data_IF_039084257662
#
_entry.id   IF_039084257662
#
_cell.length_a   1.000
_cell.length_b   1.000
_cell.length_c   1.000
_cell.angle_alpha   90.00
_cell.angle_beta   90.00
_cell.angle_gamma   90.00
#
_symmetry.space_group_name_H-M   'P 1'
#
loop_
_entity.id
_entity.type
_entity.pdbx_description
1 polymer ?
#
# COMPACT_ATOMS: atom_id res chain seq x y z
N UNK A 1 -4.10 7.24 -12.29
CA UNK A 1 -5.34 6.64 -12.37
C UNK A 1 -6.09 7.34 -11.52
N UNK A 2 -7.35 7.35 -12.13
CA UNK A 2 -8.16 8.87 -11.48
C UNK A 2 -8.48 9.27 -10.35
N UNK A 3 -8.08 10.19 -9.09
CA UNK A 3 -8.00 9.83 -8.14
C UNK A 3 -9.68 10.19 -7.12
N UNK A 4 -10.29 8.81 -6.79
CA UNK A 4 -11.70 8.76 -6.66
C UNK A 4 -11.83 8.53 -4.98
N UNK A 5 -11.04 8.60 -3.94
CA UNK A 5 -10.76 9.11 -2.26
C UNK A 5 -12.12 9.62 -1.77
N UNK A 6 -12.70 10.68 -2.77
CA UNK A 6 -13.86 11.72 -2.34
C UNK A 6 -15.08 10.79 -2.29
N UNK A 7 -15.33 9.00 -2.93
CA UNK A 7 -16.17 8.54 -2.98
C UNK A 7 -16.13 7.44 -1.95
N UNK A 8 -14.80 7.55 -0.67
CA UNK A 8 -14.56 6.79 -0.10
C UNK A 8 -16.11 6.04 1.03
N UNK A 9 -16.59 6.57 1.17
CA UNK A 9 -17.57 6.09 2.45
C UNK A 9 -18.88 5.32 1.88
N UNK A 10 -19.43 6.02 0.40
CA UNK A 10 -20.16 4.85 -0.51
C UNK A 10 -19.64 4.06 -0.82
N UNK A 11 -18.19 3.79 -1.37
CA UNK A 11 -17.50 2.70 -1.37
C UNK A 11 -17.14 1.59 -0.44
N UNK A 12 -17.09 2.26 0.95
CA UNK A 12 -17.08 1.63 1.91
C UNK A 12 -17.95 0.64 2.18
N UNK A 13 -19.76 1.72 2.30
CA UNK A 13 -20.67 1.24 2.42
C UNK A 13 -20.80 -0.43 1.31
N UNK A 14 -20.96 0.05 0.43
CA UNK A 14 -21.24 -0.99 -0.81
C UNK A 14 -19.76 -2.39 -0.36
N UNK A 15 -18.91 -1.86 -0.65
CA UNK A 15 -17.97 -3.14 -0.03
C UNK A 15 -18.52 -3.61 1.28
N UNK A 16 -18.93 -3.30 2.51
CA UNK A 16 -19.36 -3.98 3.61
C UNK A 16 -20.86 -4.86 3.46
N UNK A 17 -21.32 -4.59 2.43
CA UNK A 17 -22.52 -5.56 2.04
C UNK A 17 -22.23 -6.67 1.11
N UNK A 18 -20.81 -7.07 0.42
CA UNK A 18 -20.50 -7.33 -0.46
C UNK A 18 -19.96 -8.92 0.07
N UNK A 19 -20.71 -9.87 0.56
CA UNK A 19 -20.73 -11.21 1.21
C UNK A 19 -19.43 -12.14 0.40
N UNK A 20 -19.21 -12.11 -0.90
CA UNK A 20 -18.16 -12.81 -1.33
C UNK A 20 -17.06 -12.18 -0.68
N UNK A 21 -16.70 -10.84 -0.93
CA UNK A 21 -15.55 -10.27 -0.37
C UNK A 21 -15.18 -10.15 1.03
N UNK A 22 -16.61 -10.32 1.89
CA UNK A 22 -16.29 -10.62 3.33
C UNK A 22 -15.40 -11.84 4.00
N UNK A 23 -16.18 -13.09 2.95
CA UNK A 23 -15.31 -14.61 3.00
C UNK A 23 -13.68 -14.39 2.74
N UNK A 24 -13.71 -13.80 1.03
CA UNK A 24 -12.18 -13.45 0.35
C UNK A 24 -11.24 -12.89 1.69
N UNK A 25 -11.36 -11.74 2.08
CA UNK A 25 -10.81 -11.21 3.28
C UNK A 25 -10.42 -11.39 4.56
N UNK A 26 -11.55 -12.60 4.74
CA UNK A 26 -11.46 -13.33 6.50
C UNK A 26 -10.13 -14.13 5.74
N UNK A 27 -10.35 -15.24 4.93
CA UNK A 27 -8.87 -16.32 4.47
C UNK A 27 -7.46 -15.72 4.53
N UNK A 28 -7.72 -14.61 4.00
CA UNK A 28 -6.22 -13.72 3.68
C UNK A 28 -5.69 -13.06 5.22
N UNK A 29 -6.53 -12.26 6.03
CA UNK A 29 -6.27 -11.81 7.17
C UNK A 29 -5.75 -12.94 8.34
N UNK A 30 -6.13 -14.04 8.57
CA UNK A 30 -5.26 -15.13 8.64
C UNK A 30 -4.26 -15.85 9.01
N UNK A 31 -4.46 -15.81 7.21
CA UNK A 31 -3.18 -16.42 6.71
C UNK A 31 -1.59 -15.62 6.98
N UNK A 32 -1.68 -14.91 6.63
CA UNK A 32 -0.31 -13.60 6.42
C UNK A 32 0.15 -13.20 7.72
N UNK A 33 -1.16 -12.69 8.72
CA UNK A 33 -0.46 -12.57 9.83
C UNK A 33 -0.14 -13.71 10.81
N UNK A 34 -0.58 -14.70 10.56
CA UNK A 34 -0.15 -15.93 11.09
C UNK A 34 0.88 -16.61 10.67
N UNK A 35 1.69 -16.44 9.45
CA UNK A 35 2.60 -17.13 8.95
C UNK A 35 4.01 -15.93 9.26
N UNK A 36 3.22 -14.60 9.24
CA UNK A 36 4.53 -13.43 9.37
C UNK A 36 4.91 -13.81 11.30
N UNK A 37 4.32 -13.95 12.10
CA UNK A 37 4.08 -14.27 13.59
C UNK A 37 5.10 -15.12 13.90
N UNK A 38 4.73 -16.34 12.97
CA UNK A 38 5.99 -18.00 12.73
C UNK A 38 7.09 -17.38 12.31
N UNK A 39 7.85 -16.59 11.31
CA UNK A 39 8.58 -15.88 10.65
C UNK A 39 9.16 -15.25 11.35
N UNK A 40 8.68 -14.38 12.12
CA UNK A 40 9.70 -13.42 12.63
C UNK A 40 10.30 -13.58 13.60
N UNK A 41 9.66 -14.90 14.13
CA UNK A 41 10.98 -15.68 15.47
C UNK A 41 11.79 -16.08 15.25
N UNK A 42 12.37 -16.38 14.40
CA UNK A 42 13.83 -16.67 13.63
C UNK A 42 14.44 -15.89 13.71
N UNK A 43 14.71 -14.69 13.75
CA UNK A 43 15.62 -13.40 14.05
C UNK A 43 15.15 -12.93 15.43
N UNK A 44 16.04 -11.80 15.83
CA UNK A 44 15.88 -10.94 16.48
C UNK A 44 15.48 -9.80 15.75
N UNK A 45 13.89 -9.77 15.39
CA UNK A 45 12.59 -9.07 15.21
C UNK A 45 12.88 -7.40 15.53
N UNK A 46 13.30 -6.94 16.94
CA UNK A 46 13.26 -5.89 16.89
C UNK A 46 14.20 -5.19 17.46
N UNK A 47 15.73 -5.75 16.99
CA UNK A 47 17.22 -4.70 16.66
C UNK A 47 17.10 -5.33 15.41
N UNK A 48 16.76 -6.14 14.15
CA UNK A 48 16.61 -6.19 13.23
C UNK A 48 15.91 -5.12 12.62
N UNK A 49 15.18 -4.74 13.07
CA UNK A 49 13.81 -3.35 12.93
C UNK A 49 14.43 -1.97 12.84
N UNK A 50 15.08 -2.26 14.15
CA UNK A 50 15.85 -1.00 14.63
C UNK A 50 16.76 -0.60 13.41
N UNK A 51 17.80 -1.48 12.98
CA UNK A 51 18.94 -1.66 12.35
C UNK A 51 18.51 -0.98 11.04
N UNK A 52 17.35 -1.72 10.40
CA UNK A 52 16.88 -1.28 9.31
C UNK A 52 16.12 0.37 9.10
N UNK A 53 15.54 0.36 10.29
CA UNK A 53 14.98 1.92 10.59
C UNK A 53 16.54 2.88 10.05
N UNK A 54 17.49 2.63 10.73
CA UNK A 54 18.52 3.19 10.55
C UNK A 54 19.03 3.67 9.47
N UNK A 55 19.14 2.38 8.73
CA UNK A 55 19.74 2.27 7.58
C UNK A 55 18.91 3.39 6.35
N UNK A 56 17.51 2.95 6.98
CA UNK A 56 16.48 3.68 5.84
C UNK A 56 16.69 5.16 5.88
N UNK A 57 16.68 5.23 7.39
CA UNK A 57 17.09 7.35 8.03
C UNK A 57 18.41 7.21 6.79
N UNK A 58 19.06 6.70 7.48
CA UNK A 58 20.99 7.43 6.48
C UNK A 58 20.71 7.68 4.87
N UNK A 59 19.81 6.51 4.27
CA UNK A 59 20.34 6.84 3.22
C UNK A 59 18.59 8.01 2.64
N UNK A 60 17.53 7.92 3.07
CA UNK A 60 17.01 9.34 3.07
C UNK A 60 17.81 10.58 3.15
N UNK A 61 18.41 10.82 4.31
CA UNK A 61 19.52 12.00 4.98
C UNK A 61 20.80 12.52 4.09
N UNK A 62 20.65 11.54 3.20
CA UNK A 62 21.86 11.82 2.41
C UNK A 62 21.43 11.36 0.44
N UNK A 63 20.25 11.35 0.19
CA UNK A 63 19.46 10.62 -0.70
C UNK A 63 19.87 11.36 -2.26
N UNK A 64 20.06 12.65 -2.17
CA UNK A 64 20.66 13.15 -2.98
C UNK A 64 22.13 12.45 -3.38
N UNK A 65 23.07 11.95 -2.70
CA UNK A 65 24.17 11.80 -2.37
C UNK A 65 24.40 10.30 -2.93
N UNK A 66 23.62 9.31 -2.60
CA UNK A 66 23.44 8.03 -2.91
C UNK A 66 22.54 7.92 -4.30
N UNK A 67 21.66 8.79 -4.66
CA UNK A 67 21.52 9.18 -5.77
C UNK A 67 22.39 9.15 -7.19
N UNK A 68 23.34 10.36 -7.07
CA UNK A 68 24.29 10.28 -7.58
C UNK A 68 25.22 9.36 -7.94
N UNK A 69 25.62 8.65 -6.34
CA UNK A 69 26.04 7.16 -6.68
C UNK A 69 25.82 6.25 -7.16
N UNK A 70 24.73 6.47 -7.24
CA UNK A 70 23.88 5.12 -7.90
C UNK A 70 23.97 5.45 -9.59
N UNK A 71 23.76 6.61 -10.05
CA UNK A 71 23.83 6.85 -11.66
C UNK A 71 25.45 6.75 -11.96
N UNK A 72 25.99 7.04 -11.35
CA UNK A 72 27.80 7.02 -11.56
C UNK A 72 27.83 5.44 -11.83
N UNK A 73 27.43 4.67 -10.70
CA UNK A 73 27.86 3.52 -10.81
C UNK A 73 27.11 2.24 -12.13
N UNK A 74 25.61 2.66 -12.10
CA UNK A 74 24.96 2.45 -12.99
C UNK A 74 25.17 2.33 -14.43
N UNK A 75 25.98 3.58 -14.77
CA UNK A 75 26.38 4.56 -16.17
C UNK A 75 27.60 3.66 -16.55
N UNK A 76 28.55 3.66 -15.69
CA UNK A 76 30.17 2.86 -15.79
C UNK A 76 29.42 1.48 -16.06
N UNK A 77 28.18 0.71 -15.93
CA UNK A 77 28.03 -0.78 -16.30
C UNK A 77 27.58 -0.38 -17.49
N UNK A 78 27.28 0.44 -18.18
CA UNK A 78 26.40 0.39 -19.51
C UNK A 78 24.90 0.52 -19.64
N UNK A 79 24.51 1.00 -18.34
CA UNK A 79 22.53 1.46 -17.91
C UNK A 79 22.80 3.05 -18.33
N UNK A 80 21.61 3.40 -18.75
CA UNK A 80 20.91 4.99 -18.81
C UNK A 80 20.09 5.17 -17.66
N UNK A 81 20.47 6.20 -16.88
CA UNK A 81 19.63 6.42 -15.47
C UNK A 81 18.67 7.95 -16.30
N UNK A 82 17.63 7.75 -15.73
CA UNK A 82 16.53 9.01 -16.09
C UNK A 82 15.80 9.20 -15.04
N UNK A 83 15.83 10.58 -14.65
CA UNK A 83 15.00 11.32 -13.22
C UNK A 83 13.70 11.70 -14.20
N UNK A 84 12.68 11.50 -13.34
CA UNK A 84 11.21 12.05 -13.92
C UNK A 84 10.47 12.85 -12.59
N UNK A 85 10.58 14.05 -12.52
CA UNK A 85 9.73 14.89 -11.32
C UNK A 85 8.62 14.64 -11.28
N UNK A 86 7.66 14.17 -12.11
CA UNK A 86 5.96 13.63 -12.22
C UNK A 86 5.91 12.11 -12.19
N UNK A 87 5.22 11.60 -12.15
CA UNK A 87 4.23 9.96 -13.09
C UNK A 87 4.03 10.02 -14.48
N UNK A 88 3.71 11.40 -14.55
CA UNK A 88 3.45 11.55 -16.15
C UNK A 88 5.09 12.19 -16.73
N UNK A 89 5.74 12.42 -15.82
CA UNK A 89 7.08 12.32 -16.81
C UNK A 89 7.67 11.06 -16.57
N UNK A 90 7.32 10.21 -16.06
CA UNK A 90 8.04 9.27 -16.22
C UNK A 90 7.36 8.31 -17.17
N UNK A 91 6.27 8.11 -17.43
CA UNK A 91 5.33 7.46 -18.20
C UNK A 91 5.67 8.05 -20.03
N UNK A 92 5.84 9.70 -20.32
CA UNK A 92 7.21 10.10 -21.18
C UNK A 92 7.67 9.19 -21.75
N UNK A 93 8.81 9.17 -20.39
CA UNK A 93 10.76 8.75 -20.67
C UNK A 93 10.14 7.30 -21.07
N UNK A 94 9.44 6.38 -20.68
CA UNK A 94 9.25 5.06 -20.65
C UNK A 94 8.71 4.95 -22.40
N UNK A 95 7.90 5.81 -22.99
CA UNK A 95 7.40 5.82 -24.13
C UNK A 95 8.38 6.31 -25.06
N UNK A 96 8.98 7.34 -24.92
CA UNK A 96 10.25 7.65 -25.54
C UNK A 96 10.99 6.53 -25.79
N UNK A 97 11.50 5.74 -24.71
CA UNK A 97 12.36 4.47 -25.15
C UNK A 97 11.58 3.41 -25.81
N UNK A 98 10.54 3.53 -26.04
CA UNK A 98 9.51 2.45 -26.43
C UNK A 98 10.00 2.73 -27.78
N UNK A 99 9.56 4.32 -28.29
CA UNK A 99 9.64 4.70 -29.75
C UNK A 99 11.21 4.81 -30.33
N UNK A 100 12.40 4.79 -29.56
CA UNK A 100 13.49 5.08 -29.55
C UNK A 100 14.06 4.32 -30.22
N UNK A 101 13.57 2.79 -29.98
CA UNK A 101 13.64 0.87 -30.13
C UNK A 101 12.47 0.55 -31.13
N UNK A 102 12.03 1.34 -31.61
CA UNK A 102 10.76 1.11 -32.41
C UNK A 102 10.09 -0.31 -31.55
N UNK A 103 9.94 -0.41 -30.67
CA UNK A 103 9.16 -1.38 -29.23
C UNK A 103 7.17 -1.35 -29.70
N UNK A 104 7.20 -2.61 -30.11
CA UNK A 104 5.70 -2.93 -30.60
C UNK A 104 5.29 -3.81 -29.29
N UNK A 105 5.44 -4.45 -28.03
CA UNK A 105 5.08 -5.32 -27.28
C UNK A 105 5.92 -5.14 -25.88
N UNK A 106 5.34 -4.75 -25.31
CA UNK A 106 5.96 -4.65 -23.63
C UNK A 106 5.21 -5.92 -22.76
N UNK A 107 5.55 -6.59 -21.94
CA UNK A 107 5.90 -7.45 -20.90
C UNK A 107 6.28 -6.77 -19.64
N UNK A 108 5.50 -6.80 -18.52
CA UNK A 108 5.59 -5.91 -17.36
C UNK A 108 5.28 -7.00 -16.05
N UNK A 109 6.13 -6.74 -15.37
CA UNK A 109 6.19 -7.14 -13.60
C UNK A 109 5.24 -6.08 -13.12
N UNK A 110 4.22 -6.23 -11.89
CA UNK A 110 3.76 -5.76 -11.08
C UNK A 110 4.78 -4.50 -10.58
N UNK A 111 4.45 -3.56 -10.33
CA UNK A 111 4.67 -2.52 -10.23
C UNK A 111 3.48 -0.98 -9.20
N UNK A 112 3.61 -0.57 -8.65
CA UNK A 112 2.43 -0.02 -7.88
C UNK A 112 3.31 1.55 -8.89
N UNK A 113 4.69 1.93 -9.19
CA UNK A 113 5.20 2.81 -9.66
C UNK A 113 4.51 3.11 -11.27
N UNK A 114 4.12 2.02 -12.09
CA UNK A 114 3.90 1.43 -13.22
C UNK A 114 2.15 1.92 -13.19
N UNK A 115 1.11 1.36 -12.19
CA UNK A 115 -0.03 1.76 -11.64
C UNK A 115 0.09 3.66 -11.31
N UNK A 116 0.71 4.34 -10.73
CA UNK A 116 0.70 5.61 -10.51
C UNK A 116 0.69 6.51 -12.23
N UNK A 117 1.58 5.99 -13.16
CA UNK A 117 2.31 6.65 -14.26
C UNK A 117 0.94 5.79 -15.20
N UNK A 118 0.33 4.92 -14.76
CA UNK A 118 -0.64 4.74 -16.07
C UNK A 118 -0.18 3.99 -17.20
N UNK A 119 0.99 3.65 -17.15
CA UNK A 119 1.98 3.00 -17.97
C UNK A 119 0.99 1.90 -19.18
N UNK A 120 0.10 1.10 -18.79
CA UNK A 120 -0.81 0.28 -19.77
C UNK A 120 -1.46 1.30 -20.70
N UNK A 121 -2.11 2.27 -20.22
CA UNK A 121 -2.89 3.14 -20.61
C UNK A 121 -2.22 4.13 -21.94
N UNK A 122 -1.13 4.43 -21.31
CA UNK A 122 -0.12 5.47 -22.02
C UNK A 122 0.72 5.07 -23.23
N UNK A 123 1.06 3.35 -23.24
CA UNK A 123 1.56 2.37 -24.36
C UNK A 123 0.25 2.06 -25.14
N UNK A 124 -0.78 2.39 -24.50
CA UNK A 124 -1.82 1.52 -25.50
C UNK A 124 -2.29 2.45 -26.38
N UNK A 125 -2.17 3.76 -26.10
CA UNK A 125 -2.71 4.85 -26.71
C UNK A 125 -1.78 5.07 -28.31
N UNK A 126 -0.30 4.54 -27.78
CA UNK A 126 0.35 4.53 -28.64
C UNK A 126 0.67 3.82 -29.60
N UNK A 127 -0.51 2.49 -29.82
CA UNK A 127 -0.60 1.42 -30.01
C UNK A 127 1.07 0.23 -30.08
N UNK A 128 1.51 0.62 -28.49
CA UNK A 128 2.58 -0.75 -28.19
C UNK A 128 1.51 -1.31 -27.03
N UNK A 129 1.66 -2.78 -27.83
CA UNK A 129 1.12 -4.20 -26.93
C UNK A 129 1.41 -3.96 -25.39
N UNK A 130 0.82 -3.67 -24.43
CA UNK A 130 1.52 -3.89 -22.83
C UNK A 130 0.76 -5.33 -22.15
N UNK A 131 1.46 -6.23 -21.78
CA UNK A 131 0.66 -7.17 -20.91
C UNK A 131 1.65 -7.01 -19.45
N UNK A 132 0.28 -7.36 -18.59
CA UNK A 132 1.15 -7.95 -17.50
C UNK A 132 1.55 -9.11 -16.97
N UNK A 133 2.58 -10.04 -17.01
CA UNK A 133 3.30 -10.70 -16.68
C UNK A 133 3.13 -11.78 -14.98
N UNK A 134 2.97 -11.13 -13.92
CA UNK A 134 2.31 -11.56 -12.86
C UNK A 134 0.83 -12.00 -13.02
N UNK A 135 0.71 -12.84 -12.10
CA UNK A 135 -0.79 -14.05 -12.84
C UNK A 135 -1.89 -12.77 -12.18
N UNK A 136 -1.80 -12.81 -10.84
CA UNK A 136 -2.62 -11.28 -10.22
C UNK A 136 -3.10 -10.62 -11.03
N UNK A 137 -1.78 -9.33 -11.63
CA UNK A 137 -2.23 -8.13 -12.46
C UNK A 137 -2.22 -8.13 -13.52
N UNK A 138 -2.44 -9.69 -14.43
CA UNK A 138 -2.73 -10.07 -15.37
C UNK A 138 -4.02 -10.41 -15.45
N UNK A 139 -4.85 -11.05 -14.47
CA UNK A 139 -6.21 -11.43 -14.07
C UNK A 139 -6.98 -10.24 -14.08
N UNK A 140 -6.64 -8.84 -13.25
CA UNK A 140 -6.50 -7.74 -13.25
C UNK A 140 -7.02 -7.25 -14.66
N UNK A 141 -5.74 -7.38 -15.49
CA UNK A 141 -5.80 -6.85 -17.36
C UNK A 141 -6.95 -7.09 -17.87
N UNK A 142 -6.54 -8.45 -18.02
CA UNK A 142 -7.93 -9.02 -19.05
C UNK A 142 -9.51 -9.00 -18.21
N UNK A 143 -9.60 -8.38 -16.74
CA UNK A 143 -10.80 -8.55 -16.13
C UNK A 143 -11.11 -6.48 -16.33
N UNK A 144 -11.02 -6.17 -18.15
CA UNK A 144 -11.04 -4.49 -17.56
C UNK A 144 -10.79 -3.45 -17.27
N UNK A 145 -9.19 -4.09 -16.99
CA UNK A 145 -8.03 -3.41 -15.61
C UNK A 145 -8.32 -2.85 -14.96
N UNK A 146 -8.99 -4.03 -14.47
CA UNK A 146 -8.99 -3.40 -12.59
C UNK A 146 -8.05 -3.20 -12.24
N UNK A 147 -8.36 -2.12 -11.40
CA UNK A 147 -7.29 -1.46 -10.10
C UNK A 147 -7.07 -2.84 -8.75
N UNK A 148 -5.50 -2.81 -8.78
CA UNK A 148 -5.13 -4.13 -7.78
C UNK A 148 -5.68 -3.53 -6.25
N UNK A 149 -6.32 -4.31 -5.65
CA UNK A 149 -6.66 -4.25 -4.08
C UNK A 149 -5.64 -4.89 -3.21
N UNK A 150 -4.52 -5.13 -3.49
CA UNK A 150 -3.30 -5.51 -2.07
C UNK A 150 -2.36 -5.19 -2.94
N UNK A 151 -1.28 -4.47 -2.46
CA UNK A 151 0.20 -4.52 -3.16
C UNK A 151 1.07 -5.47 -3.43
N UNK A 152 0.00 -6.85 -2.77
CA UNK A 152 0.93 -7.95 -2.20
C UNK A 152 0.59 -9.04 -3.33
N UNK A 153 -1.13 -9.42 -2.76
CA UNK A 153 -1.72 -9.73 -3.13
C UNK A 153 -3.07 -9.34 -4.01
N UNK A 154 -3.05 -8.82 -5.57
CA UNK A 154 -3.80 -7.75 -6.24
C UNK A 154 -5.39 -8.47 -6.25
N UNK A 155 -5.18 -9.20 -6.54
CA UNK A 155 -6.49 -10.07 -7.08
C UNK A 155 -7.20 -11.06 -5.72
N UNK A 156 -6.93 -10.30 -4.45
CA UNK A 156 -7.43 -10.69 -3.45
C UNK A 156 -9.19 -10.47 -3.01
N UNK A 157 -9.81 -10.19 -3.87
CA UNK A 157 -11.41 -9.78 -3.83
C UNK A 157 -11.82 -10.53 -4.12
N UNK A 158 -10.99 -11.59 -5.22
CA UNK A 158 -12.02 -12.29 -6.31
C UNK A 158 -11.47 -13.98 -5.92
N UNK A 159 -12.46 -14.54 -5.57
CA UNK A 159 -12.50 -16.31 -5.69
C UNK A 159 -11.66 -17.05 -6.68
N UNK A 160 -11.78 -18.58 -6.62
CA UNK A 160 -11.42 -19.25 -7.89
C UNK A 160 -12.39 -19.22 -8.79
N UNK A 161 -13.61 -19.20 -8.34
CA UNK A 161 -14.70 -19.11 -9.49
C UNK A 161 -15.12 -18.07 -10.42
N UNK A 162 -14.67 -16.91 -9.73
CA UNK A 162 -14.59 -15.70 -10.61
C UNK A 162 -13.69 -15.73 -11.97
N UNK A 163 -12.93 -16.14 -10.97
CA UNK A 163 -11.42 -15.86 -12.05
C UNK A 163 -11.68 -17.45 -13.23
N UNK A 164 -11.98 -18.65 -13.07
CA UNK A 164 -12.33 -19.90 -14.14
C UNK A 164 -13.29 -18.92 -14.75
N UNK A 165 -14.37 -18.30 -14.54
CA UNK A 165 -15.32 -17.70 -15.75
C UNK A 165 -14.70 -16.85 -16.47
N UNK A 166 -14.22 -15.97 -15.66
CA UNK A 166 -13.11 -14.82 -16.42
C UNK A 166 -11.89 -15.70 -17.52
N UNK A 167 -11.55 -17.10 -17.09
CA UNK A 167 -10.13 -17.05 -18.26
C UNK A 167 -11.22 -17.80 -18.83
N UNK A 168 -12.49 -18.89 -18.91
CA UNK A 168 -12.97 -19.40 -19.95
C UNK A 168 -13.61 -17.87 -20.85
N UNK A 169 -14.70 -17.27 -20.40
CA UNK A 169 -14.30 -16.33 -21.19
C UNK A 169 -13.50 -15.43 -22.31
N UNK A 170 -12.32 -15.34 -21.50
CA UNK A 170 -11.36 -14.04 -21.87
C UNK A 170 -10.20 -14.85 -23.19
N UNK A 171 -9.69 -16.10 -22.65
CA UNK A 171 -9.23 -17.35 -23.21
C UNK A 171 -9.59 -18.28 -24.39
N UNK A 172 -10.90 -18.02 -24.47
CA UNK A 172 -12.00 -18.82 -25.22
C UNK A 172 -11.58 -20.61 -24.81
N UNK A 173 -11.62 -21.19 -24.00
CA UNK A 173 -11.08 -21.93 -23.59
C UNK A 173 -12.28 -23.37 -22.62
N UNK A 174 -12.39 -24.43 -22.69
CA UNK A 174 -12.93 -24.97 -21.53
C UNK A 174 -12.99 -24.44 -20.47
N UNK A 175 -13.52 -24.11 -19.90
CA UNK A 175 -13.76 -23.79 -18.25
C UNK A 175 -13.12 -24.52 -17.12
N UNK A 176 -11.91 -24.62 -16.75
CA UNK A 176 -11.26 -25.12 -15.87
C UNK A 176 -11.34 -24.84 -14.04
N UNK A 177 -11.76 -26.13 -12.96
CA UNK A 177 -11.75 -25.70 -11.73
C UNK A 177 -10.50 -25.80 -10.76
N UNK A 178 -10.11 -26.36 -11.27
CA UNK A 178 -8.32 -26.91 -10.25
C UNK A 178 -7.70 -25.78 -10.46
N UNK A 179 -7.08 -25.02 -9.25
CA UNK A 179 -5.64 -24.21 -9.65
C UNK A 179 -5.14 -24.63 -10.48
N UNK A 180 -4.15 -25.63 -10.65
CA UNK A 180 -3.17 -26.16 -11.01
C UNK A 180 -3.20 -25.85 -12.60
N UNK A 181 -4.67 -26.38 -12.73
CA UNK A 181 -4.64 -26.64 -14.09
C UNK A 181 -5.04 -24.93 -14.66
N UNK A 182 -5.59 -23.84 -13.92
CA UNK A 182 -5.86 -22.67 -14.09
C UNK A 182 -4.49 -21.78 -14.26
N UNK A 183 -3.60 -22.13 -13.19
CA UNK A 183 -1.93 -21.75 -13.15
C UNK A 183 -1.25 -22.05 -14.41
N UNK A 184 -1.67 -23.38 -15.16
CA UNK A 184 -0.85 -23.73 -16.58
C UNK A 184 -1.47 -23.21 -17.80
N UNK A 185 -2.81 -23.31 -17.88
CA UNK A 185 -3.51 -22.56 -18.87
C UNK A 185 -2.68 -21.12 -19.20
N UNK A 186 -2.87 -20.29 -17.58
CA UNK A 186 -2.40 -18.75 -17.83
C UNK A 186 -0.88 -18.65 -18.17
N UNK A 187 0.03 -19.78 -17.69
CA UNK A 187 1.74 -19.81 -18.32
C UNK A 187 1.75 -20.42 -19.66
N UNK A 188 0.37 -21.00 -20.03
CA UNK A 188 0.27 -21.73 -21.90
C UNK A 188 0.01 -20.06 -22.15
N UNK A 189 -0.69 -19.25 -21.92
CA UNK A 189 -1.01 -17.98 -22.97
C UNK A 189 -0.09 -16.90 -22.64
N UNK A 190 0.34 -16.77 -21.30
CA UNK A 190 1.19 -15.76 -21.35
C UNK A 190 2.82 -16.18 -22.24
N UNK A 191 3.37 -17.41 -22.50
CA UNK A 191 4.47 -17.78 -22.76
C UNK A 191 4.82 -17.21 -24.54
N UNK A 192 3.80 -17.44 -25.28
CA UNK A 192 4.27 -16.31 -26.35
C UNK A 192 4.38 -15.00 -26.19
N UNK A 193 3.78 -14.80 -25.39
CA UNK A 193 3.90 -13.02 -25.03
C UNK A 193 5.55 -12.17 -24.59
N UNK A 194 6.34 -13.42 -23.40
CA UNK A 194 7.30 -13.46 -23.11
C UNK A 194 8.64 -13.91 -24.17
N UNK A 195 8.08 -14.35 -25.04
CA UNK A 195 8.82 -15.20 -26.39
C UNK A 195 8.98 -13.79 -27.37
N UNK A 196 7.80 -12.76 -27.42
CA UNK A 196 7.75 -11.68 -28.24
C UNK A 196 7.75 -10.54 -27.97
N UNK A 197 8.25 -10.66 -26.74
CA UNK A 197 8.49 -8.87 -26.71
C UNK A 197 9.89 -8.36 -26.90
N UNK A 198 9.42 -7.11 -27.32
CA UNK A 198 10.44 -6.14 -27.45
C UNK A 198 11.31 -5.56 -25.99
N UNK A 199 10.43 -5.30 -25.60
CA UNK A 199 10.56 -4.50 -23.97
C UNK A 199 10.01 -5.23 -23.10
N UNK A 200 10.78 -4.98 -21.77
CA UNK A 200 10.44 -5.77 -19.97
C UNK A 200 10.93 -4.14 -19.10
N UNK A 201 9.25 -4.23 -19.12
CA UNK A 201 9.38 -3.40 -17.91
C UNK A 201 9.28 -3.93 -16.51
N UNK A 202 10.39 -3.30 -15.46
CA UNK A 202 10.01 -3.80 -13.71
C UNK A 202 10.07 -2.75 -13.21
N UNK A 203 9.36 -3.43 -11.67
CA UNK A 203 9.64 -2.52 -10.92
C UNK A 203 10.93 -2.50 -10.05
N UNK A 204 10.86 -2.08 -8.79
CA UNK A 204 12.23 -1.87 -8.26
C UNK A 204 11.39 -1.94 -6.81
N UNK A 205 12.01 -3.36 -5.81
CA UNK A 205 11.88 -3.13 -3.95
C UNK A 205 12.71 -2.25 -3.72
N UNK A 206 14.47 -2.26 -4.26
CA UNK A 206 15.50 -1.74 -4.04
C UNK A 206 16.63 -0.91 -4.81
N UNK A 207 16.84 0.32 -4.69
CA UNK A 207 18.17 0.34 -5.77
C UNK A 207 19.17 0.56 -4.78
N UNK A 208 20.70 -0.08 -5.03
CA UNK A 208 21.41 -0.43 -4.59
C UNK A 208 22.69 0.77 -5.32
N UNK A 209 23.30 1.88 -4.39
CA UNK A 209 24.13 3.00 -4.80
C UNK A 209 25.17 2.27 -5.20
N UNK A 210 26.23 1.49 -3.83
CA UNK A 210 27.40 1.22 -4.43
C UNK A 210 27.68 0.17 -5.93
N UNK A 211 26.33 -0.72 -6.35
CA UNK A 211 26.67 -1.46 -7.48
C UNK A 211 26.09 -0.88 -8.70
N UNK A 212 25.08 0.13 -8.85
CA UNK A 212 23.94 0.51 -9.40
C UNK A 212 23.16 -0.29 -9.90
N UNK A 213 22.69 -1.00 -9.11
CA UNK A 213 21.71 -2.29 -9.13
C UNK A 213 20.60 -1.91 -8.70
N UNK A 214 19.49 -2.76 -9.13
CA UNK A 214 18.08 -2.72 -8.93
C UNK A 214 17.71 -3.95 -8.35
N UNK A 215 17.12 -4.24 -7.02
CA UNK A 215 16.91 -5.36 -6.71
C UNK A 215 15.21 -5.65 -6.37
N UNK A 216 14.83 -7.01 -7.50
CA UNK A 216 13.50 -7.51 -7.55
C UNK A 216 13.15 -8.65 -6.94
N UNK A 217 12.26 -8.30 -6.05
CA UNK A 217 11.67 -9.51 -5.15
C UNK A 217 10.33 -10.12 -5.46
N UNK A 218 10.21 -11.44 -6.13
CA UNK A 218 8.92 -12.32 -6.40
C UNK A 218 8.97 -13.58 -6.46
N UNK A 219 7.53 -14.54 -6.04
CA UNK A 219 7.38 -15.67 -5.79
C UNK A 219 7.13 -16.58 -7.21
N UNK A 220 6.45 -15.72 -8.42
CA UNK A 220 6.05 -16.28 -9.37
C UNK A 220 7.01 -16.63 -10.86
N UNK A 221 8.50 -15.90 -10.64
CA UNK A 221 9.93 -16.10 -11.78
C UNK A 221 9.62 -15.49 -12.87
N UNK A 222 8.46 -15.02 -13.47
CA UNK A 222 7.64 -14.39 -14.51
C UNK A 222 8.90 -12.95 -14.74
N UNK A 223 9.43 -12.50 -13.43
CA UNK A 223 10.48 -11.38 -13.41
C UNK A 223 11.99 -12.20 -14.49
N UNK A 224 12.09 -12.90 -14.22
CA UNK A 224 13.69 -13.45 -15.11
C UNK A 224 13.21 -13.22 -16.61
N UNK A 225 12.03 -13.74 -17.31
CA UNK A 225 11.97 -13.87 -18.06
C UNK A 225 11.60 -12.04 -18.71
N UNK A 226 10.88 -11.31 -18.20
CA UNK A 226 10.90 -9.73 -17.98
C UNK A 226 12.45 -9.27 -18.49
N UNK A 227 13.16 -9.60 -17.65
CA UNK A 227 14.39 -9.06 -17.82
C UNK A 227 15.85 -9.96 -18.63
N UNK A 228 15.33 -10.81 -18.56
CA UNK A 228 15.76 -11.81 -19.42
C UNK A 228 16.04 -11.73 -21.08
N UNK A 229 14.82 -12.12 -21.77
CA UNK A 229 14.27 -12.28 -22.52
C UNK A 229 14.09 -10.75 -24.09
N UNK A 230 13.57 -9.83 -23.22
CA UNK A 230 13.56 -8.60 -24.28
C UNK A 230 14.87 -7.87 -24.32
N UNK A 231 14.88 -7.61 -26.02
CA UNK A 231 16.23 -6.64 -25.95
C UNK A 231 16.68 -5.19 -25.18
N UNK A 232 14.97 -4.79 -24.70
CA UNK A 232 15.52 -3.48 -23.90
C UNK A 232 14.62 -3.88 -22.40
N UNK A 233 15.37 -3.52 -21.42
CA UNK A 233 14.58 -3.79 -20.24
C UNK A 233 14.59 -2.43 -19.47
N UNK A 234 13.87 -1.76 -18.73
CA UNK A 234 13.84 -0.70 -17.86
C UNK A 234 13.12 -0.74 -16.50
N UNK A 235 13.89 -0.58 -15.64
CA UNK A 235 13.31 -0.52 -14.00
C UNK A 235 12.88 0.74 -13.99
N UNK A 236 11.58 0.98 -13.52
CA UNK A 236 10.78 1.90 -12.72
C UNK A 236 10.98 2.25 -11.34
N UNK A 237 11.09 2.90 -10.49
CA UNK A 237 11.67 2.66 -8.90
C UNK A 237 11.22 4.12 -8.50
N UNK A 238 10.45 4.66 -7.56
CA UNK A 238 10.75 5.78 -6.69
C UNK A 238 11.63 5.81 -5.83
N UNK A 239 12.71 7.32 -5.87
CA UNK A 239 13.70 7.57 -6.21
C UNK A 239 14.11 7.55 -4.25
N UNK A 240 12.80 6.74 -3.48
CA UNK A 240 12.79 7.01 -1.57
C UNK A 240 13.92 5.13 -1.53
N UNK A 241 13.61 4.53 -2.51
CA UNK A 241 14.21 3.39 -2.33
C UNK A 241 15.39 2.74 -2.64
N UNK A 242 16.40 3.97 -2.50
CA UNK A 242 17.68 3.75 -2.35
C UNK A 242 18.23 2.66 -1.54
N UNK A 243 19.27 2.42 -1.24
CA UNK A 243 19.68 1.77 -0.17
C UNK A 243 21.49 1.86 -1.01
N UNK A 244 22.36 2.34 0.12
CA UNK A 244 24.12 2.69 0.10
C UNK A 244 24.46 1.56 -0.45
N UNK A 245 24.53 0.22 0.60
CA UNK A 245 25.19 -1.07 0.00
C UNK A 245 23.95 -2.20 0.12
N UNK A 246 24.81 -3.19 -0.26
CA UNK A 246 24.39 -4.72 -0.32
C UNK A 246 24.05 -5.23 0.68
N UNK A 247 24.96 -4.72 1.91
CA UNK A 247 24.60 -5.11 3.27
C UNK A 247 22.76 -4.29 4.15
N UNK A 248 22.84 -3.11 3.48
CA UNK A 248 21.89 -2.17 3.81
C UNK A 248 20.79 -3.49 3.15
N UNK A 249 21.16 -3.64 1.67
CA UNK A 249 19.73 -4.37 1.28
C UNK A 249 19.72 -5.99 1.68
N UNK A 250 20.67 -6.69 2.38
CA UNK A 250 20.44 -7.94 3.01
C UNK A 250 19.58 -7.80 4.42
N UNK A 251 20.11 -6.35 5.08
CA UNK A 251 19.18 -5.75 6.22
C UNK A 251 17.57 -6.15 5.98
N UNK A 252 17.53 -5.48 4.76
CA UNK A 252 16.26 -5.19 4.31
C UNK A 252 15.21 -6.69 3.52
N UNK A 253 16.05 -7.66 2.92
CA UNK A 253 15.79 -8.88 3.19
C UNK A 253 15.33 -9.42 4.55
N UNK A 254 16.19 -9.46 5.41
CA UNK A 254 15.79 -10.03 6.42
C UNK A 254 14.58 -9.74 6.75
N UNK A 255 14.04 -8.68 7.28
CA UNK A 255 12.46 -7.97 6.86
C UNK A 255 11.28 -8.02 6.06
N UNK A 256 11.81 -7.68 4.66
CA UNK A 256 10.70 -7.78 3.85
C UNK A 256 9.75 -8.76 3.21
N UNK A 257 10.58 -10.06 3.06
CA UNK A 257 9.52 -11.54 2.72
C UNK A 257 8.58 -11.89 4.02
N UNK A 258 9.46 -11.83 5.61
CA UNK A 258 8.75 -12.02 6.44
C UNK A 258 7.90 -11.31 6.97
N UNK A 259 7.64 -9.80 6.41
CA UNK A 259 6.67 -9.48 6.73
C UNK A 259 5.29 -9.35 6.12
N UNK A 260 5.71 -9.60 4.61
CA UNK A 260 4.97 -9.69 3.33
C UNK A 260 4.29 -11.36 3.64
N UNK A 261 4.97 -12.16 3.19
CA UNK A 261 4.43 -13.33 2.86
C UNK A 261 4.67 -14.71 4.17
N UNK A 262 5.24 -13.77 4.98
CA UNK A 262 5.58 -14.69 6.32
C UNK A 262 6.54 -16.06 5.64
N UNK A 263 7.36 -15.74 4.71
CA UNK A 263 8.67 -16.62 4.06
C UNK A 263 9.94 -15.93 4.38
N UNK A 264 11.13 -17.02 4.90
CA UNK A 264 12.15 -16.59 5.52
C UNK A 264 13.01 -15.94 4.27
N UNK A 265 12.75 -16.12 2.98
CA UNK A 265 13.06 -15.35 1.72
C UNK A 265 11.87 -15.95 0.55
N UNK A 266 11.83 -14.79 -0.35
CA UNK A 266 11.16 -14.93 -1.34
C UNK A 266 11.62 -15.83 -2.68
N UNK A 267 10.65 -17.05 -3.11
CA UNK A 267 11.35 -17.63 -4.05
C UNK A 267 12.15 -17.29 -5.29
N UNK A 268 11.74 -15.88 -6.05
CA UNK A 268 13.10 -15.29 -6.48
C UNK A 268 13.56 -14.23 -5.98
N UNK A 269 14.78 -13.88 -6.01
CA UNK A 269 15.31 -12.85 -6.19
C UNK A 269 16.41 -12.64 -7.33
N UNK A 270 16.63 -11.28 -7.62
CA UNK A 270 17.57 -10.82 -8.81
C UNK A 270 17.89 -9.41 -8.27
N UNK A 271 19.38 -9.32 -8.24
CA UNK A 271 20.13 -8.05 -8.68
C UNK A 271 20.35 -7.63 -9.92
N UNK A 272 20.06 -6.91 -10.56
CA UNK A 272 20.05 -6.29 -12.11
C UNK A 272 20.77 -5.63 -12.22
N UNK A 273 22.12 -5.23 -12.81
CA UNK A 273 23.63 -4.56 -12.69
C UNK A 273 24.08 -4.01 -14.16
N UNK A 274 23.06 -3.86 -14.97
CA UNK A 274 23.32 -3.29 -15.96
C UNK A 274 22.84 -4.21 -17.26
N UNK A 275 23.07 -3.97 -18.86
CA UNK A 275 22.68 -4.82 -19.72
C UNK A 275 23.54 -5.89 -19.56
N UNK A 276 23.38 -6.93 -20.60
CA UNK A 276 24.53 -8.21 -21.09
C UNK A 276 25.50 -7.52 -22.03
N UNK A 277 26.76 -8.33 -20.97
CA UNK A 277 28.21 -7.82 -21.58
C UNK A 277 28.02 -8.80 -22.70
N UNK A 278 29.18 -8.73 -23.46
CA UNK A 278 29.49 -9.08 -24.71
C UNK A 278 30.02 -11.06 -24.53
N UNK A 279 30.15 -11.30 -23.05
CA UNK A 279 29.85 -12.77 -23.03
C UNK A 279 28.91 -13.30 -22.37
N UNK A 280 28.19 -12.39 -22.28
CA UNK A 280 26.44 -12.94 -21.76
C UNK A 280 26.16 -13.40 -22.46
N UNK A 281 25.40 -14.80 -22.52
CA UNK A 281 24.21 -15.34 -23.71
C UNK A 281 23.50 -15.10 -23.93
N UNK A 282 22.42 -14.09 -22.59
CA UNK A 282 21.62 -13.33 -22.35
C UNK A 282 21.68 -12.80 -21.79
N UNK A 283 20.22 -11.78 -22.14
CA UNK A 283 19.63 -10.82 -21.36
C UNK A 283 19.55 -9.13 -22.06
N UNK A 284 19.01 -8.16 -21.85
CA UNK A 284 18.58 -7.09 -22.44
C UNK A 284 19.86 -6.53 -22.85
N UNK A 285 20.20 -5.65 -24.41
CA UNK A 285 20.57 -5.14 -25.12
C UNK A 285 20.83 -3.34 -24.14
N UNK A 286 20.35 -3.03 -23.94
CA UNK A 286 19.90 -1.66 -23.49
C UNK A 286 19.10 -1.89 -21.66
N UNK A 287 19.73 -1.37 -20.54
CA UNK A 287 19.25 -1.12 -19.43
C UNK A 287 19.01 0.42 -18.83
N UNK A 288 17.87 0.44 -18.75
CA UNK A 288 17.18 1.90 -18.47
C UNK A 288 16.59 2.02 -16.99
N UNK A 289 17.18 2.86 -16.62
CA UNK A 289 16.41 3.29 -15.07
C UNK A 289 15.88 4.07 -14.96
N UNK A 290 14.73 4.04 -14.71
CA UNK A 290 13.84 5.39 -14.48
C UNK A 290 13.19 5.88 -12.89
N UNK A 291 14.03 6.58 -12.05
CA UNK A 291 14.02 7.21 -11.18
C UNK A 291 12.85 8.65 -10.85
N UNK A 292 11.77 8.31 -10.17
CA UNK A 292 10.19 8.68 -10.15
C UNK A 292 10.22 9.58 -8.55
N UNK A 293 10.56 10.94 -8.72
CA UNK A 293 10.20 11.65 -7.52
C UNK A 293 8.20 11.81 -7.02
N UNK A 294 7.54 11.92 -7.92
CA UNK A 294 6.29 11.99 -8.13
C UNK A 294 6.10 12.70 -6.69
N UNK A 295 6.60 13.54 -5.71
CA UNK A 295 5.92 13.83 -4.62
C UNK A 295 6.78 13.60 -3.76
N UNK A 296 7.84 12.54 -4.18
CA UNK A 296 8.23 12.03 -2.62
C UNK A 296 9.41 13.25 -2.24
N UNK A 297 10.09 13.72 -3.19
CA UNK A 297 11.19 14.69 -2.45
C UNK A 297 10.26 16.17 -1.89
N UNK A 298 9.22 16.35 -1.88
CA UNK A 298 8.32 16.98 -0.74
C UNK A 298 7.91 16.51 0.64
N UNK A 299 8.67 14.93 0.61
CA UNK A 299 7.95 14.64 1.98
C UNK A 299 9.59 14.73 2.97
N UNK A 300 10.73 14.68 2.18
CA UNK A 300 12.12 15.11 2.52
C UNK A 300 12.07 16.33 3.84
N UNK A 301 13.28 16.28 4.64
CA UNK A 301 12.82 16.96 5.69
C UNK A 301 11.25 17.37 6.82
N UNK A 302 10.34 16.64 6.04
CA UNK A 302 9.10 17.36 6.52
C UNK A 302 8.55 16.21 7.68
N UNK A 303 7.51 16.59 8.24
CA UNK A 303 6.26 15.77 9.28
C UNK A 303 6.30 14.45 8.66
N UNK A 304 6.09 14.52 7.63
CA UNK A 304 5.82 12.82 6.75
C UNK A 304 7.32 12.35 6.42
N UNK A 305 8.44 12.48 6.69
CA UNK A 305 9.73 11.93 5.99
C UNK A 305 9.85 10.68 6.24
N UNK A 306 9.16 9.88 7.47
CA UNK A 306 8.96 8.81 7.76
C UNK A 306 8.51 7.68 7.28
N UNK A 307 7.27 8.26 6.11
CA UNK A 307 6.62 7.38 5.02
C UNK A 307 7.62 6.73 4.23
N UNK A 308 8.42 7.50 3.81
CA UNK A 308 9.68 6.79 2.92
C UNK A 308 10.19 5.84 3.02
N UNK A 309 10.54 5.38 4.33
CA UNK A 309 10.92 4.46 4.53
C UNK A 309 10.26 3.26 4.34
N UNK A 310 9.18 3.28 3.97
CA UNK A 310 8.15 1.85 3.16
C UNK A 310 9.08 1.19 2.38
N UNK A 311 8.92 0.11 2.90
CA UNK A 311 9.83 -1.06 1.97
C UNK A 311 8.06 -2.17 1.02
N UNK A 312 7.25 -1.63 1.03
CA UNK A 312 6.43 -1.90 1.01
C UNK A 312 5.66 -3.43 1.10
N UNK A 313 6.09 -4.01 2.29
CA UNK A 313 6.09 -5.39 2.73
C UNK A 313 3.85 -5.78 2.77
N UNK A 314 3.38 -5.08 3.05
CA UNK A 314 1.90 -4.96 3.22
C UNK A 314 1.73 -5.29 4.48
N UNK A 315 2.35 -5.59 5.65
CA UNK A 315 1.82 -6.02 6.71
C UNK A 315 0.66 -4.88 7.53
N UNK A 316 0.93 -3.48 7.31
CA UNK A 316 -0.12 -2.92 8.04
C UNK A 316 -1.68 -2.92 7.27
N UNK A 317 -1.64 -3.29 5.87
CA UNK A 317 -2.70 -3.85 5.60
C UNK A 317 -3.38 -4.99 5.94
N UNK A 318 -2.65 -6.01 6.49
CA UNK A 318 -3.05 -6.68 6.25
C UNK A 318 -3.24 -7.17 8.19
N UNK A 319 -3.17 -6.41 8.93
CA UNK A 319 -3.23 -6.37 10.43
C UNK A 319 -4.27 -5.12 10.48
N UNK A 320 -4.98 -4.23 9.57
CA UNK A 320 -5.64 -3.08 9.70
C UNK A 320 -7.05 -4.07 9.53
N UNK A 321 -7.97 -3.58 11.15
CA UNK A 321 -9.31 -3.99 11.18
C UNK A 321 -10.24 -3.23 9.84
N UNK A 322 -9.89 -2.30 9.26
CA UNK A 322 -10.78 -1.27 8.14
C UNK A 322 -10.64 -2.22 7.15
N UNK A 323 -9.20 -2.00 6.90
CA UNK A 323 -8.97 -2.67 5.68
C UNK A 323 -9.65 -3.95 5.44
N UNK A 324 -9.38 -4.84 6.82
CA UNK A 324 -9.81 -6.22 6.56
C UNK A 324 -11.10 -6.17 6.30
N UNK A 325 -12.36 -5.34 5.98
CA UNK A 325 -13.74 -4.79 6.42
C UNK A 325 -13.95 -4.50 4.68
N UNK A 326 -13.43 -3.64 4.21
CA UNK A 326 -13.56 -3.01 3.40
C UNK A 326 -13.01 -3.47 1.89
N UNK A 327 -12.06 -3.86 1.85
CA UNK A 327 -10.55 -3.93 0.93
C UNK A 327 -9.87 -2.96 0.34
N UNK A 328 -8.44 -3.07 -0.49
CA UNK A 328 -8.38 -2.33 -1.40
C UNK A 328 -9.13 -1.22 -1.97
N UNK A 329 -9.92 -1.43 -2.81
CA UNK A 329 -10.53 -0.84 -3.64
C UNK A 329 -11.86 0.72 -3.11
N UNK A 330 -11.99 0.45 -1.72
CA UNK A 330 -12.69 1.43 -1.05
C UNK A 330 -11.84 2.98 -1.23
N UNK A 331 -10.39 2.58 -0.71
CA UNK A 331 -9.43 3.59 -0.64
C UNK A 331 -9.20 4.59 -1.92
N UNK A 332 -9.95 4.16 -3.05
CA UNK A 332 -10.17 5.23 -4.62
C UNK A 332 -9.19 5.57 -4.83
N UNK A 333 -7.56 5.09 -4.46
CA UNK A 333 -6.65 5.30 -5.15
C UNK A 333 -5.25 4.17 -5.43
N UNK A 334 -4.21 3.81 -5.59
CA UNK A 334 -3.13 3.33 -6.02
C UNK A 334 -2.51 2.55 -5.00
N UNK A 335 -2.53 3.22 -4.10
CA UNK A 335 -2.32 3.12 -2.35
C UNK A 335 -3.67 2.65 -1.38
N UNK A 336 -3.98 1.58 -1.48
CA UNK A 336 -4.73 0.94 -0.12
C UNK A 336 -4.21 1.20 1.14
N UNK A 337 -5.10 0.85 1.96
CA UNK A 337 -4.92 0.71 4.03
C UNK A 337 -4.16 1.58 4.53
N UNK A 338 -4.00 1.27 5.60
CA UNK A 338 -3.05 2.95 6.41
C UNK A 338 -1.90 3.76 5.71
N UNK A 339 -1.23 3.15 5.24
CA UNK A 339 0.04 3.38 4.43
C UNK A 339 -0.80 4.26 3.17
N UNK A 340 -1.83 3.65 2.53
CA UNK A 340 -2.22 4.67 1.44
C UNK A 340 -3.01 5.83 1.65
N UNK A 341 -3.77 5.52 3.23
CA UNK A 341 -4.27 7.03 4.04
C UNK A 341 -3.02 8.27 4.53
N UNK A 342 -1.61 7.90 4.96
CA UNK A 342 -1.10 9.01 4.64
C UNK A 342 -0.42 9.41 3.16
N UNK A 343 -0.07 8.50 2.35
CA UNK A 343 0.58 9.08 0.79
C UNK A 343 -0.48 9.36 -0.10
N UNK A 344 -1.60 8.65 0.25
CA UNK A 344 -2.37 9.76 -1.07
C UNK A 344 -2.79 10.92 -0.79
N UNK A 345 -2.93 11.43 0.64
CA UNK A 345 -3.55 12.90 0.77
C UNK A 345 -1.45 13.62 0.67
N UNK A 346 -1.00 13.12 0.79
CA UNK A 346 0.79 13.52 0.86
C UNK A 346 1.20 13.90 -0.84
N UNK A 347 0.67 12.86 -1.79
CA UNK A 347 1.14 12.76 -2.88
C UNK A 347 0.43 13.83 -3.95
N UNK A 348 -1.39 13.39 -3.46
CA UNK A 348 -2.33 14.03 -4.49
C UNK A 348 -3.01 15.22 -3.77
N UNK A 349 -2.11 15.68 -2.67
CA UNK A 349 -3.60 16.68 -1.96
C UNK A 349 -4.07 16.33 -0.82
N UNK A 350 -4.05 16.73 0.21
CA UNK A 350 -5.19 16.35 1.50
C UNK A 350 -6.58 17.06 1.78
N UNK A 351 -6.59 17.95 0.66
CA UNK A 351 -8.17 18.37 0.37
C UNK A 351 -8.71 17.16 -0.98
N UNK A 352 -8.00 16.77 -1.48
CA UNK A 352 -8.38 15.45 -2.33
C UNK A 352 -8.76 13.66 -1.88
N UNK A 353 -7.78 14.56 -0.11
CA UNK A 353 -8.19 13.29 0.47
C UNK A 353 -8.69 13.06 1.62
N UNK A 354 -9.64 13.52 1.55
CA UNK A 354 -9.98 14.09 3.01
C UNK A 354 -11.29 12.84 4.06
N UNK A 355 -11.19 11.87 3.26
CA UNK A 355 -11.71 10.86 4.42
C UNK A 355 -10.97 9.51 5.10
N UNK A 356 -9.18 9.85 4.03
CA UNK A 356 -8.63 8.32 4.32
C UNK A 356 -8.05 8.25 5.44
N UNK A 357 -7.46 10.08 5.95
CA UNK A 357 -6.91 9.84 7.34
C UNK A 357 -8.13 9.88 8.08
N UNK A 358 -9.21 9.48 8.68
CA UNK A 358 -10.18 9.14 9.11
C UNK A 358 -10.99 7.62 8.62
N UNK A 359 -10.06 6.81 8.17
CA UNK A 359 -10.51 5.66 8.16
C UNK A 359 -9.30 4.73 8.52
N UNK A 360 -8.79 4.48 9.63
CA UNK A 360 -8.33 4.28 11.06
C UNK A 360 -9.23 4.42 12.56
N UNK A 361 -9.19 3.49 13.29
CA UNK A 361 -9.53 3.36 14.61
C UNK A 361 -8.70 3.79 15.31
N UNK A 362 -7.18 4.18 14.74
CA UNK A 362 -6.01 4.52 15.49
C UNK A 362 -5.57 3.66 16.90
N UNK A 363 -5.71 2.12 16.40
CA UNK A 363 -5.19 1.43 17.46
C UNK A 363 -3.57 1.33 17.15
N UNK A 364 -2.85 1.39 16.49
CA UNK A 364 -1.87 1.45 16.57
C UNK A 364 -1.19 0.05 16.06
N UNK A 365 -2.30 -0.67 15.51
CA UNK A 365 -1.40 -2.26 15.40
C UNK A 365 -0.55 -2.13 14.17
N UNK A 366 -0.57 -1.17 12.81
CA UNK A 366 0.09 -0.73 12.21
C UNK A 366 1.56 -0.06 12.39
N UNK A 367 1.61 0.53 13.84
CA UNK A 367 2.81 0.74 14.15
C UNK A 367 3.74 -0.28 14.59
N UNK A 368 3.07 -1.39 15.44
CA UNK A 368 3.78 -2.00 16.13
C UNK A 368 4.50 -3.56 15.16
N UNK A 369 3.38 -3.61 14.03
CA UNK A 369 3.91 -4.68 13.25
C UNK A 369 5.04 -4.10 11.77
N UNK A 370 5.51 -3.02 11.67
CA UNK A 370 5.89 -2.04 10.79
C UNK A 370 7.72 -2.48 10.56
N UNK A 371 7.92 -2.96 9.86
CA UNK A 371 9.33 -4.16 9.97
C UNK A 371 10.32 -2.36 10.01
N UNK A 372 9.87 -1.35 9.33
CA UNK A 372 10.92 0.02 9.03
C UNK A 372 10.63 1.03 10.48
N UNK A 373 9.48 0.46 11.32
CA UNK A 373 9.45 1.35 12.18
C UNK A 373 8.27 3.18 11.88
N UNK A 374 7.90 2.96 10.99
CA UNK A 374 6.90 3.69 10.72
C UNK A 374 5.34 4.14 11.27
N UNK A 375 5.41 5.39 12.07
CA UNK A 375 4.37 5.44 13.22
C UNK A 375 2.90 5.99 12.43
N UNK A 376 2.82 4.79 11.66
CA UNK A 376 1.38 5.49 10.83
C UNK A 376 0.08 5.80 11.11
N UNK A 377 -0.41 5.62 12.66
CA UNK A 377 -1.41 6.31 13.44
C UNK A 377 -1.07 7.86 13.67
N UNK A 378 0.26 8.10 14.40
CA UNK A 378 0.93 9.72 14.34
C UNK A 378 0.77 10.51 12.86
N UNK A 379 1.53 9.51 12.11
CA UNK A 379 0.98 10.62 10.79
C UNK A 379 -0.36 10.54 10.25
N UNK A 380 -1.12 9.60 10.50
CA UNK A 380 -2.71 10.15 10.62
C UNK A 380 -3.37 10.82 11.25
N UNK A 381 -2.75 11.15 12.52
CA UNK A 381 -3.24 11.95 13.59
C UNK A 381 -2.60 13.05 13.12
N UNK A 382 -1.71 13.17 12.47
CA UNK A 382 -1.02 14.89 12.23
C UNK A 382 -2.01 15.34 10.74
N UNK A 383 -2.07 14.07 9.74
CA UNK A 383 -3.45 14.76 8.99
C UNK A 383 -4.40 15.03 9.41
N UNK A 384 -4.85 14.62 10.46
CA UNK A 384 -6.11 14.93 10.78
C UNK A 384 -6.07 16.39 11.39
N UNK A 385 -4.99 16.60 12.15
CA UNK A 385 -4.59 18.03 12.56
C UNK A 385 -4.67 19.32 11.69
N UNK A 386 -4.22 18.87 10.54
CA UNK A 386 -3.81 19.88 9.23
C UNK A 386 -5.23 19.91 8.34
N UNK A 387 -6.13 19.18 8.45
CA UNK A 387 -7.63 19.35 8.31
C UNK A 387 -8.32 20.29 9.01
N UNK A 388 -7.64 19.88 10.24
CA UNK A 388 -8.36 21.28 10.73
C UNK A 388 -7.78 22.84 11.13
N UNK A 389 -6.64 22.35 10.83
CA UNK A 389 -5.62 23.83 10.80
C UNK A 389 -6.33 24.51 9.56
N UNK A 390 -6.40 23.77 8.68
CA UNK A 390 -6.44 24.15 7.37
C UNK A 390 -8.12 24.73 6.60
N UNK A 391 -8.91 24.20 7.61
CA UNK A 391 -10.35 24.31 7.63
C UNK A 391 -11.37 23.54 6.69
N UNK A 392 -10.58 22.45 6.54
CA UNK A 392 -11.02 21.57 5.41
C UNK A 392 -12.31 20.41 5.99
N UNK A 393 -12.13 20.57 7.14
CA UNK A 393 -13.40 19.70 7.89
C UNK A 393 -14.49 20.81 7.65
N UNK A 394 -16.02 20.11 8.34
CA UNK A 394 -17.64 21.00 8.54
C UNK A 394 -17.15 21.64 9.74
N UNK A 395 -17.34 23.07 9.48
CA UNK A 395 -17.76 23.73 10.37
C UNK A 395 -18.53 23.65 11.88
N UNK A 396 -19.29 22.91 11.81
CA UNK A 396 -19.85 21.93 12.78
C UNK A 396 -18.93 21.13 13.49
N UNK A 397 -18.58 20.26 12.98
CA UNK A 397 -17.31 18.92 12.71
C UNK A 397 -16.81 19.76 14.14
N UNK A 398 -15.73 21.14 13.66
CA UNK A 398 -14.68 21.77 14.56
C UNK A 398 -15.37 22.40 15.71
N UNK A 399 -16.47 22.86 15.60
CA UNK A 399 -16.82 23.70 16.73
C UNK A 399 -17.14 22.67 17.59
N UNK A 400 -17.83 21.44 17.43
CA UNK A 400 -18.35 20.37 18.11
C UNK A 400 -16.83 20.10 19.19
N UNK A 401 -15.82 19.86 18.46
CA UNK A 401 -14.41 19.41 18.73
C UNK A 401 -14.05 20.41 20.04
N UNK A 402 -13.79 21.53 19.42
CA UNK A 402 -13.68 22.90 20.48
C UNK A 402 -14.65 22.90 21.82
N UNK A 403 -16.00 23.05 21.73
CA UNK A 403 -16.49 22.95 22.96
C UNK A 403 -16.57 21.77 23.62
N UNK A 404 -15.93 20.29 23.29
CA UNK A 404 -15.68 19.25 23.68
C UNK A 404 -14.53 19.69 24.52
N UNK A 405 -13.27 20.13 23.94
CA UNK A 405 -12.13 20.09 24.35
C UNK A 405 -12.23 21.10 25.64
N UNK A 406 -12.99 21.88 25.38
CA UNK A 406 -13.44 23.22 26.37
C UNK A 406 -14.05 22.54 27.42
N UNK A 407 -14.95 22.00 27.61
CA UNK A 407 -15.50 21.04 28.71
C UNK A 407 -14.45 20.16 29.29
N UNK A 408 -13.36 19.78 28.09
CA UNK A 408 -12.65 18.42 28.88
C UNK A 408 -11.45 18.95 29.78
N UNK A 409 -11.12 19.87 29.12
CA UNK A 409 -9.86 21.04 30.10
C UNK A 409 -10.74 21.61 31.67
N UNK A 410 -12.02 21.52 31.57
CA UNK A 410 -12.27 22.10 32.89
C UNK A 410 -13.13 21.48 33.74
N UNK A 411 -12.80 20.68 34.80
CA UNK A 411 -13.29 19.29 35.05
C UNK A 411 -14.02 19.25 35.83
N UNK A 412 -14.83 20.76 36.53
CA UNK A 412 -16.19 20.95 37.32
C UNK A 412 -17.19 20.90 35.98
N UNK A 413 -17.05 21.46 35.55
CA UNK A 413 -18.00 21.66 34.34
C UNK A 413 -18.43 20.23 33.71
N UNK A 414 -17.02 19.51 33.23
CA UNK A 414 -17.10 18.11 32.68
C UNK A 414 -17.90 17.32 33.93
N UNK A 415 -17.78 17.39 34.81
CA UNK A 415 -18.43 16.38 36.07
C UNK A 415 -19.81 16.27 35.89
N UNK A 416 -20.42 17.72 35.93
CA UNK A 416 -21.59 18.10 35.70
C UNK A 416 -22.25 17.55 34.58
N UNK A 417 -21.83 17.51 33.32
CA UNK A 417 -22.07 17.59 32.34
C UNK A 417 -22.09 16.09 32.06
N UNK A 418 -21.27 15.28 32.13
CA UNK A 418 -21.40 13.83 32.08
C UNK A 418 -22.29 13.32 33.21
N UNK A 419 -22.48 13.55 34.33
CA UNK A 419 -23.24 13.09 34.98
C UNK A 419 -24.82 13.84 34.61
N UNK A 420 -25.16 14.56 34.03
CA UNK A 420 -26.42 15.05 33.19
C UNK A 420 -26.55 14.61 32.04
N UNK A 421 -25.31 14.11 31.16
CA UNK A 421 -25.92 13.53 30.02
C UNK A 421 -26.19 11.69 30.53
N UNK A 422 -25.39 11.35 31.23
CA UNK A 422 -25.30 10.02 31.84
C UNK A 422 -27.04 9.84 32.00
N UNK A 423 -27.43 10.66 32.96
CA UNK A 423 -29.10 10.52 33.35
C UNK A 423 -29.96 10.60 32.18
N UNK A 424 -29.48 11.85 31.38
CA UNK A 424 -30.53 11.76 30.09
C UNK A 424 -30.69 10.91 28.91
N UNK A 425 -29.58 10.06 28.88
CA UNK A 425 -29.41 8.87 28.56
C UNK A 425 -29.97 7.47 28.68
N UNK A 426 -29.75 7.92 30.28
CA UNK A 426 -30.37 6.49 31.05
C UNK A 426 -31.80 6.72 30.80
N UNK A 427 -32.61 7.66 30.74
CA UNK A 427 -34.10 8.12 30.48
C UNK A 427 -34.29 7.66 28.99
N UNK A 428 -33.34 8.50 27.81
CA UNK A 428 -33.80 7.85 26.74
C UNK A 428 -33.29 5.70 26.44
N UNK A 429 -32.75 5.41 27.24
CA UNK A 429 -32.83 4.41 26.78
C UNK A 429 -33.89 2.94 27.26
N UNK A 430 -35.01 3.40 28.52
CA UNK A 430 -36.46 2.90 28.49
C UNK A 430 -35.66 1.91 29.47
N UNK A 431 -37.12 1.28 29.55
CA UNK A 431 -36.54 -0.41 29.66
C UNK A 431 -35.84 -1.41 29.21
N UNK A 432 -35.05 -0.95 28.08
CA UNK A 432 -34.59 -1.77 26.79
C UNK A 432 -32.73 -1.57 27.21
N UNK A 433 -32.34 -1.03 27.95
CA UNK A 433 -31.34 -0.22 28.56
C UNK A 433 -30.42 0.02 27.72
N UNK A 434 -30.63 0.08 26.17
CA UNK A 434 -30.25 0.37 25.27
C UNK A 434 -30.33 1.58 24.01
N UNK A 435 -29.98 2.23 23.72
CA UNK A 435 -30.36 3.49 23.33
C UNK A 435 -30.54 3.16 21.36
N UNK A 436 -30.98 2.90 20.84
CA UNK A 436 -31.61 2.83 19.35
C UNK A 436 -31.28 4.00 18.51
N UNK A 437 -31.93 4.86 18.69
CA UNK A 437 -31.48 6.18 18.29
C UNK A 437 -30.93 7.48 18.78
N UNK A 438 -30.04 7.67 18.42
CA UNK A 438 -29.62 9.15 18.46
C UNK A 438 -29.49 10.06 18.12
N UNK A 439 -30.34 11.51 17.91
CA UNK A 439 -30.23 12.44 17.25
C UNK A 439 -28.48 13.05 17.23
N UNK A 440 -28.47 13.10 15.82
CA UNK A 440 -26.62 13.50 15.45
C UNK A 440 -25.74 12.65 15.91
N UNK A 441 -26.13 11.35 16.30
CA UNK A 441 -26.05 10.11 16.56
C UNK A 441 -25.67 8.76 15.64
N UNK A 442 -26.37 9.16 14.58
CA UNK A 442 -26.99 8.06 13.59
C UNK A 442 -25.60 7.53 12.72
N UNK A 443 -24.67 8.05 12.81
CA UNK A 443 -23.52 7.18 12.31
C UNK A 443 -23.58 6.04 12.95
N UNK A 444 -23.07 5.50 14.57
CA UNK A 444 -23.66 4.81 14.95
C UNK A 444 -24.93 4.14 15.24
N UNK A 445 -25.64 4.50 15.51
CA UNK A 445 -27.26 4.13 15.90
C UNK A 445 -27.64 3.50 15.00
N UNK A 446 -27.51 3.95 13.49
CA UNK A 446 -27.99 3.24 12.28
C UNK A 446 -27.23 1.80 12.24
N UNK A 447 -26.41 1.27 12.67
CA UNK A 447 -25.60 -0.23 12.69
C UNK A 447 -25.44 -0.76 13.94
N UNK A 448 -25.51 -0.05 15.23
CA UNK A 448 -25.58 -0.29 16.32
C UNK A 448 -26.24 0.08 17.67
N UNK A 449 -26.93 -1.01 18.40
CA UNK A 449 -27.80 -0.34 19.67
C UNK A 449 -26.22 0.57 20.73
N UNK A 450 -26.55 1.40 21.16
CA UNK A 450 -25.45 2.06 22.23
C UNK A 450 -26.32 1.72 23.42
N UNK A 451 -25.34 0.99 24.68
CA UNK A 451 -25.66 0.29 25.47
C UNK A 451 -25.94 1.72 26.61
N UNK A 452 -26.55 1.51 27.22
CA UNK A 452 -27.70 2.57 28.24
C UNK A 452 -26.31 2.78 29.37
N UNK A 453 -26.09 4.38 29.22
CA UNK A 453 -24.59 3.96 30.84
C UNK A 453 -26.09 3.77 32.30
N UNK A 454 -25.67 3.12 32.91
CA UNK A 454 -26.34 2.61 34.37
C UNK A 454 -25.96 3.02 35.69
N UNK A 455 -26.63 3.75 36.64
CA UNK A 455 -26.24 4.01 38.16
C UNK A 455 -25.19 5.16 38.12
N UNK A 456 -24.14 5.32 38.69
CA UNK A 456 -23.40 6.47 38.80
C UNK A 456 -22.09 6.26 38.09
N UNK A 457 -22.21 7.60 37.53
CA UNK A 457 -21.09 8.14 36.97
C UNK A 457 -19.11 7.65 37.11
N UNK A 458 -18.22 6.71 36.53
CA UNK A 458 -17.30 6.98 37.34
C UNK A 458 -16.40 7.59 38.47
N UNK A 459 -16.44 8.84 38.12
CA UNK A 459 -16.30 9.88 39.20
C UNK A 459 -16.59 9.91 40.37
N UNK A 460 -18.43 9.72 40.12
CA UNK A 460 -18.90 8.94 41.65
C UNK A 460 -18.79 8.05 42.35
N UNK A 461 -18.22 7.03 41.79
CA UNK A 461 -17.98 5.61 41.94
C UNK A 461 -16.27 5.83 42.97
N UNK A 462 -15.52 6.54 42.05
CA UNK A 462 -13.89 6.69 42.16
C UNK A 462 -13.96 7.46 44.09
N UNK A 463 -15.25 8.36 43.72
CA UNK A 463 -15.29 9.51 44.60
C UNK A 463 -15.70 8.44 46.02
N UNK A 464 -16.85 7.44 46.20
CA UNK A 464 -17.17 6.57 46.79
C UNK A 464 -15.96 5.90 47.58
N UNK A 465 -15.30 5.34 46.54
CA UNK A 465 -14.54 4.11 47.00
C UNK A 465 -13.21 4.70 47.50
N UNK A 466 -13.13 6.05 47.81
CA UNK A 466 -11.56 7.13 48.44
C UNK A 466 -12.41 7.09 49.55
N UNK A 467 -13.98 7.56 49.68
CA UNK A 467 -14.08 8.17 50.85
C UNK A 467 -14.45 6.29 51.92
N UNK A 468 -14.24 5.27 51.13
CA UNK A 468 -14.23 3.99 51.81
C UNK A 468 -12.70 3.42 52.68
N UNK A 469 -11.90 4.43 52.32
CA UNK A 469 -10.01 4.04 52.42
C UNK A 469 -9.78 4.79 53.27
N UNK A 470 -10.44 5.83 54.16
CA UNK A 470 -9.89 6.30 55.37
C UNK A 470 -11.36 5.92 56.37
#
# INVERSE_FOLDING_TARGET
MQVQTMQFKARAGSKLADQRLQQNLTKLSTKFVSARASAITAIDFEATRAALKERRNRALENLDVWLETFEREATRRGATVLYAESTQDAARLVADIARKHDVRKVIKTKSMVSEEMQLNRVLGEMGVQSIETDLGEYILQINDNEPPSHIIAPVVHKDKEEIADLFAKTHHKPRLTEIPDMTREAREVLRPHFLSADMGVTGGNFLIAETGSVAVVTNEGNEGMCTVMPRVHVAVTGIEKVLPTLEDLATAMRLLPRSATGQTMSNYFSLLTGPRGASDLDGPEHMYFVLVDGGRTGLIGGEFQEMLRCIRCGACMNHCPVYQKIGGHAYGWVYPGPMGSVLTPAYTGIDRALDLPQAATLCGECNSVCPVGIPLSDLLRKLREKQVERRLRPWSERAALAAWGFLALHPGWYALFTKLSARVLELMSGNRKAITRLPLGGGWTNTRDIPAPVGRTFRELYKAQRSHIG
#
